data_IF_899781509462
#
_entry.id   IF_899781509462
#
_cell.length_a   1.000
_cell.length_b   1.000
_cell.length_c   1.000
_cell.angle_alpha   90.00
_cell.angle_beta   90.00
_cell.angle_gamma   90.00
#
_symmetry.space_group_name_H-M   'P 1'
#
loop_
_entity.id
_entity.type
_entity.pdbx_description
1 polymer ?
#
# COMPACT_ATOMS: atom_id res chain seq x y z
N UNK A 1 -17.38 23.97 -29.85
CA UNK A 1 -17.00 23.12 -29.82
C UNK A 1 -15.25 23.08 -29.68
N UNK A 2 -14.62 24.35 -29.59
CA UNK A 2 -13.09 24.35 -29.42
C UNK A 2 -12.92 24.05 -28.00
N UNK A 3 -13.75 24.09 -27.05
CA UNK A 3 -13.30 23.76 -25.53
C UNK A 3 -13.32 22.51 -25.25
N UNK A 4 -13.82 21.42 -26.02
CA UNK A 4 -13.93 19.89 -25.49
C UNK A 4 -12.48 19.27 -25.82
N UNK A 5 -12.33 19.69 -27.08
CA UNK A 5 -11.20 19.32 -27.80
C UNK A 5 -9.72 19.26 -26.96
N UNK A 6 -9.72 20.32 -26.25
CA UNK A 6 -8.46 21.11 -25.71
C UNK A 6 -8.71 19.48 -24.50
N UNK A 7 -9.46 19.34 -23.40
CA UNK A 7 -9.09 18.27 -22.60
C UNK A 7 -9.08 17.30 -23.12
N UNK A 8 -9.88 16.83 -24.35
CA UNK A 8 -9.61 15.21 -24.65
C UNK A 8 -8.05 15.27 -25.20
N UNK A 9 -7.24 16.50 -25.78
CA UNK A 9 -6.02 16.15 -26.23
C UNK A 9 -4.83 16.31 -24.54
N UNK A 10 -5.37 17.09 -23.74
CA UNK A 10 -5.05 16.93 -22.54
C UNK A 10 -4.64 15.25 -22.14
N UNK A 11 -5.92 14.83 -21.66
CA UNK A 11 -6.30 13.31 -21.08
C UNK A 11 -5.60 12.30 -22.27
N UNK A 12 -5.56 12.84 -23.61
CA UNK A 12 -4.99 11.54 -24.63
C UNK A 12 -2.77 11.85 -24.30
N UNK A 13 -2.80 13.08 -24.32
CA UNK A 13 -1.11 13.18 -23.93
C UNK A 13 -1.11 12.31 -23.23
N UNK A 14 -1.53 12.45 -21.61
CA UNK A 14 -1.81 11.57 -20.66
C UNK A 14 -1.65 10.44 -20.41
N UNK A 15 -2.57 9.67 -21.03
CA UNK A 15 -3.18 8.34 -21.52
C UNK A 15 -1.68 7.91 -22.42
N UNK A 16 -0.94 8.52 -23.87
CA UNK A 16 0.04 8.04 -24.45
C UNK A 16 1.04 8.31 -23.87
N UNK A 17 1.35 8.87 -23.10
CA UNK A 17 3.13 8.87 -21.79
C UNK A 17 2.34 8.11 -21.29
N UNK A 18 1.82 7.50 -20.48
CA UNK A 18 1.62 6.34 -19.48
C UNK A 18 1.50 5.15 -20.39
N UNK A 19 1.23 4.82 -21.36
CA UNK A 19 0.95 3.80 -22.64
C UNK A 19 2.55 3.24 -22.85
N UNK A 20 3.20 4.79 -23.21
CA UNK A 20 5.30 4.51 -23.40
C UNK A 20 5.50 4.43 -22.21
N UNK A 21 5.24 4.97 -21.43
CA UNK A 21 6.08 4.26 -20.27
C UNK A 21 5.63 2.57 -19.17
N UNK A 22 4.88 2.20 -19.29
CA UNK A 22 4.19 1.43 -18.93
C UNK A 22 3.94 -0.08 -19.64
N UNK A 23 3.82 0.39 -21.08
CA UNK A 23 3.76 -0.60 -21.93
C UNK A 23 5.10 -1.28 -23.04
N UNK A 24 5.73 -0.20 -23.08
CA UNK A 24 7.46 -0.43 -23.53
C UNK A 24 8.19 -0.49 -22.28
N UNK A 25 8.97 -1.65 -22.16
CA UNK A 25 10.03 -2.20 -21.30
C UNK A 25 11.42 -0.75 -21.22
N UNK A 26 11.70 -1.08 -20.22
CA UNK A 26 13.73 0.45 -20.69
C UNK A 26 14.04 0.42 -21.76
N UNK A 27 14.31 -0.69 -22.43
CA UNK A 27 15.30 -1.45 -23.87
C UNK A 27 14.64 -1.22 -24.65
N UNK A 28 13.52 -0.40 -24.57
CA UNK A 28 12.35 -0.96 -25.88
C UNK A 28 12.51 0.73 -26.96
N UNK A 29 13.06 0.90 -27.96
CA UNK A 29 13.64 2.09 -28.38
C UNK A 29 12.48 2.86 -28.95
N UNK A 30 10.90 2.34 -28.57
CA UNK A 30 10.05 3.38 -29.02
C UNK A 30 9.70 3.81 -27.75
N UNK A 31 9.40 3.57 -26.53
CA UNK A 31 9.53 4.68 -25.73
C UNK A 31 9.76 5.83 -25.81
N UNK A 32 10.69 6.05 -25.93
CA UNK A 32 11.15 7.89 -25.52
C UNK A 32 10.42 8.40 -27.02
N UNK A 33 9.80 7.65 -27.79
CA UNK A 33 9.41 8.52 -28.81
C UNK A 33 7.69 8.45 -28.50
N UNK A 34 7.19 7.54 -27.80
CA UNK A 34 6.05 7.33 -27.42
C UNK A 34 5.26 8.69 -26.02
N UNK A 35 6.42 8.25 -25.38
CA UNK A 35 6.93 9.00 -24.12
C UNK A 35 7.10 10.55 -24.32
N UNK A 36 7.36 11.07 -25.69
CA UNK A 36 8.26 12.60 -26.50
C UNK A 36 6.57 12.76 -26.62
N UNK A 37 6.18 12.18 -27.59
CA UNK A 37 4.72 12.48 -28.24
C UNK A 37 3.57 12.65 -27.28
N UNK A 38 3.45 11.63 -25.86
CA UNK A 38 2.33 12.21 -24.76
C UNK A 38 2.78 13.46 -24.50
N UNK A 39 4.10 13.89 -24.06
CA UNK A 39 4.32 15.47 -23.47
C UNK A 39 4.23 16.07 -24.33
N UNK A 40 4.25 16.26 -25.47
CA UNK A 40 4.11 17.38 -26.90
C UNK A 40 2.71 17.45 -26.87
N UNK A 41 1.71 16.41 -26.58
CA UNK A 41 0.23 16.94 -26.75
C UNK A 41 -0.24 17.16 -25.87
N UNK A 42 0.18 16.89 -24.29
CA UNK A 42 0.06 18.06 -23.54
C UNK A 42 0.60 19.31 -22.85
N UNK A 43 1.65 19.43 -23.70
CA UNK A 43 2.32 20.25 -23.88
C UNK A 43 1.62 21.78 -24.94
N UNK A 44 0.99 21.10 -25.71
CA UNK A 44 0.06 21.50 -27.01
C UNK A 44 -1.35 22.14 -26.32
N UNK A 45 -1.91 21.15 -25.90
CA UNK A 45 -3.05 21.37 -25.07
C UNK A 45 -2.77 22.18 -24.27
N UNK A 46 -2.21 22.68 -23.34
CA UNK A 46 -2.10 23.99 -22.56
C UNK A 46 -1.32 25.45 -23.34
N UNK A 47 -0.58 24.84 -24.27
CA UNK A 47 -0.08 26.10 -24.96
C UNK A 47 -1.58 26.66 -25.65
N UNK A 48 -2.36 25.83 -26.40
CA UNK A 48 -3.51 26.15 -27.01
C UNK A 48 -4.57 26.78 -26.11
N UNK A 49 -4.57 26.29 -24.58
CA UNK A 49 -5.33 26.95 -23.80
C UNK A 49 -4.77 28.34 -23.59
N UNK A 50 -3.66 28.38 -23.36
CA UNK A 50 -2.96 29.56 -22.49
C UNK A 50 -3.18 30.67 -24.05
N UNK A 51 -3.12 30.13 -25.32
CA UNK A 51 -3.19 31.12 -26.57
C UNK A 51 -4.72 31.49 -26.72
N UNK A 52 -5.67 30.80 -26.23
CA UNK A 52 -6.94 31.21 -25.98
C UNK A 52 -7.47 31.93 -24.67
N UNK A 53 -6.80 31.79 -23.93
CA UNK A 53 -7.06 32.79 -22.44
C UNK A 53 -6.26 34.16 -23.26
N UNK A 54 -5.06 34.14 -23.61
CA UNK A 54 -4.91 35.60 -23.92
C UNK A 54 -5.17 36.29 -24.81
N UNK A 55 -5.55 35.67 -26.05
CA UNK A 55 -6.69 36.14 -27.52
C UNK A 55 -7.98 36.41 -27.01
N UNK A 56 -8.69 36.03 -25.79
CA UNK A 56 -10.20 36.28 -25.22
C UNK A 56 -9.67 37.58 -24.74
N UNK A 57 -11.20 38.34 -24.57
CA UNK A 57 -11.11 39.95 -24.23
C UNK A 57 -12.61 39.57 -22.80
N UNK A 58 -12.34 40.90 -21.79
CA UNK A 58 -13.30 40.93 -20.64
C UNK A 58 -13.26 39.52 -20.11
N UNK A 59 -14.73 39.60 -19.67
CA UNK A 59 -15.03 38.68 -18.59
C UNK A 59 -14.33 37.16 -18.83
N UNK A 60 -14.49 36.85 -20.15
CA UNK A 60 -14.03 35.30 -20.57
C UNK A 60 -12.54 35.49 -20.24
N UNK A 61 -11.63 36.47 -20.65
CA UNK A 61 -10.33 36.24 -20.34
C UNK A 61 -9.99 35.62 -18.94
N UNK A 62 -10.74 36.12 -18.15
CA UNK A 62 -10.59 36.36 -16.46
C UNK A 62 -11.17 34.61 -16.47
N UNK A 63 -11.33 34.21 -16.78
CA UNK A 63 -12.82 32.83 -16.65
C UNK A 63 -11.48 31.82 -17.28
N UNK A 64 -10.88 32.24 -18.52
CA UNK A 64 -10.05 31.41 -18.76
C UNK A 64 -8.91 31.03 -18.22
N UNK A 65 -8.23 32.23 -18.18
CA UNK A 65 -6.78 32.19 -16.67
C UNK A 65 -6.89 31.64 -15.54
N UNK A 66 -8.35 31.65 -14.76
CA UNK A 66 -8.53 30.69 -13.97
C UNK A 66 -8.18 29.09 -14.20
N UNK A 67 -7.94 28.43 -15.24
CA UNK A 67 -7.76 26.86 -15.52
C UNK A 67 -6.01 27.01 -15.46
N UNK A 68 -5.55 28.29 -16.41
CA UNK A 68 -3.64 27.86 -16.00
C UNK A 68 -3.36 27.44 -15.18
N UNK A 69 -3.71 27.49 -13.69
CA UNK A 69 -3.29 27.04 -12.63
C UNK A 69 -3.46 25.52 -12.48
N UNK A 70 -4.34 25.02 -13.16
CA UNK A 70 -4.88 24.07 -12.97
C UNK A 70 -3.83 22.69 -14.08
N UNK A 71 -3.83 23.32 -15.19
CA UNK A 71 -2.81 23.09 -16.30
C UNK A 71 -1.29 23.04 -15.48
N UNK A 72 -0.67 24.03 -15.12
CA UNK A 72 0.52 24.47 -14.01
C UNK A 72 0.65 23.10 -13.72
N UNK A 73 -0.16 23.11 -12.77
CA UNK A 73 -0.21 21.40 -11.43
C UNK A 73 0.41 20.41 -12.12
N UNK A 74 -0.34 19.87 -13.36
CA UNK A 74 -0.51 18.68 -13.94
C UNK A 74 0.72 18.81 -14.20
N UNK A 75 1.29 19.84 -15.12
CA UNK A 75 2.82 19.74 -15.58
C UNK A 75 3.64 19.41 -14.55
N UNK A 76 3.21 20.50 -13.74
CA UNK A 76 4.62 20.06 -12.62
C UNK A 76 4.30 18.51 -12.46
N UNK A 77 3.49 18.13 -11.69
CA UNK A 77 3.38 16.59 -11.76
C UNK A 77 3.90 16.25 -12.82
N UNK A 78 4.08 15.96 -14.10
CA UNK A 78 4.89 15.14 -15.05
C UNK A 78 6.05 15.66 -14.61
N UNK A 79 6.48 16.72 -14.83
CA UNK A 79 8.22 17.03 -14.58
C UNK A 79 8.60 16.39 -13.33
N UNK A 80 7.90 16.29 -12.39
CA UNK A 80 8.03 15.37 -11.34
C UNK A 80 8.47 13.93 -11.50
N UNK A 81 7.71 13.30 -12.49
CA UNK A 81 7.46 12.15 -13.01
C UNK A 81 8.52 11.68 -13.71
N UNK A 82 9.11 13.13 -14.29
CA UNK A 82 10.46 12.65 -15.21
C UNK A 82 11.65 12.68 -14.72
N UNK A 83 11.76 13.60 -13.09
CA UNK A 83 12.87 13.29 -12.39
C UNK A 83 12.99 11.81 -11.76
N UNK A 84 11.93 11.22 -11.31
CA UNK A 84 11.92 9.84 -11.15
C UNK A 84 12.62 8.62 -12.17
N UNK A 85 12.74 9.08 -13.39
CA UNK A 85 12.58 8.43 -14.28
C UNK A 85 14.53 7.69 -14.50
N UNK A 86 15.01 6.52 -14.53
CA UNK A 86 16.89 6.49 -14.64
C UNK A 86 17.31 7.32 -15.79
N UNK A 87 16.23 8.01 -16.44
CA UNK A 87 17.26 8.85 -17.64
C UNK A 87 17.29 9.92 -17.15
N UNK A 88 17.04 10.80 -15.96
CA UNK A 88 16.73 11.65 -15.56
C UNK A 88 18.62 12.51 -15.43
N UNK A 89 18.11 13.71 -15.59
CA UNK A 89 19.31 14.59 -16.40
C UNK A 89 19.94 15.01 -14.66
N UNK A 90 19.22 14.99 -14.02
CA UNK A 90 19.23 15.48 -12.52
C UNK A 90 19.36 14.01 -11.53
N UNK A 91 20.88 13.68 -10.85
CA UNK A 91 20.85 12.63 -10.14
C UNK A 91 20.33 13.26 -8.76
N UNK A 92 19.10 12.47 -8.65
CA UNK A 92 18.71 12.96 -6.95
C UNK A 92 18.84 11.20 -6.30
N UNK A 93 19.63 11.41 -4.86
CA UNK A 93 19.42 10.30 -3.87
C UNK A 93 18.62 9.69 -4.00
N UNK A 94 18.49 8.54 -3.01
CA UNK A 94 17.44 7.47 -2.82
C UNK A 94 16.34 7.83 -2.01
N UNK A 95 16.38 8.41 -1.12
CA UNK A 95 15.47 9.46 -0.15
C UNK A 95 14.67 10.30 -1.24
N UNK A 96 15.52 11.31 -1.70
CA UNK A 96 14.45 12.12 -2.70
C UNK A 96 13.68 11.54 -3.69
N UNK A 97 14.57 10.19 -4.06
CA UNK A 97 13.41 9.70 -5.57
C UNK A 97 12.50 9.11 -4.53
N UNK A 98 12.33 8.52 -3.72
CA UNK A 98 11.21 7.97 -2.79
C UNK A 98 10.08 9.85 -2.69
N UNK A 99 10.86 9.96 -2.28
CA UNK A 99 9.62 11.39 -2.06
C UNK A 99 8.73 11.89 -2.92
N UNK A 100 9.77 11.74 -4.55
CA UNK A 100 9.13 12.06 -5.22
C UNK A 100 8.00 11.23 -6.22
N UNK A 101 8.66 10.04 -5.88
CA UNK A 101 7.69 9.26 -6.40
C UNK A 101 6.17 8.69 -5.55
N UNK A 102 6.36 9.82 -4.51
CA UNK A 102 4.98 9.78 -4.11
C UNK A 102 4.08 11.13 -4.23
N UNK A 103 5.22 12.15 -4.42
CA UNK A 103 4.33 13.43 -4.92
C UNK A 103 4.21 13.60 -6.18
N UNK A 104 4.58 13.11 -7.26
CA UNK A 104 4.35 13.42 -8.84
C UNK A 104 2.64 12.75 -8.60
N UNK A 105 2.33 11.66 -8.11
CA UNK A 105 1.22 11.52 -8.31
C UNK A 105 -0.11 12.44 -7.85
N UNK A 106 0.23 12.89 -6.98
CA UNK A 106 -0.53 13.63 -5.73
C UNK A 106 -0.65 15.06 -6.66
N UNK A 107 0.33 15.70 -7.40
CA UNK A 107 0.52 16.87 -7.82
C UNK A 107 -0.16 16.88 -9.22
N UNK A 108 0.04 16.02 -9.74
CA UNK A 108 -0.87 14.86 -11.05
C UNK A 108 -2.15 15.40 -10.87
N UNK A 109 -2.59 14.88 -9.84
CA UNK A 109 -4.24 14.17 -9.35
C UNK A 109 -4.58 15.68 -9.37
N UNK A 110 -3.81 16.47 -8.15
CA UNK A 110 -4.44 17.81 -7.59
C UNK A 110 -4.50 19.28 -9.20
N UNK A 111 -3.80 18.52 -9.98
CA UNK A 111 -3.96 19.68 -11.36
C UNK A 111 -5.09 19.02 -11.90
N UNK A 112 -5.07 17.48 -12.43
CA UNK A 112 -5.94 17.17 -13.85
C UNK A 112 -7.28 16.93 -12.93
N UNK A 113 -7.56 16.79 -12.14
CA UNK A 113 -8.59 16.57 -11.64
C UNK A 113 -9.80 17.80 -11.59
N UNK A 114 -9.05 18.77 -10.55
CA UNK A 114 -9.49 20.23 -10.73
C UNK A 114 -9.88 20.47 -12.24
N UNK A 115 -8.58 20.38 -13.15
CA UNK A 115 -8.77 20.83 -14.64
C UNK A 115 -10.17 19.95 -14.88
N UNK A 116 -10.69 18.70 -15.17
CA UNK A 116 -11.88 18.11 -15.66
C UNK A 116 -12.62 18.80 -15.23
N UNK A 117 -13.11 18.56 -14.22
CA UNK A 117 -13.96 19.24 -13.58
C UNK A 117 -14.47 20.79 -13.89
N UNK A 118 -13.72 21.56 -14.00
CA UNK A 118 -13.48 22.76 -14.23
C UNK A 118 -13.76 23.11 -15.95
N UNK A 119 -13.21 21.85 -16.82
CA UNK A 119 -13.22 22.05 -18.39
C UNK A 119 -14.96 21.38 -18.53
N UNK A 120 -15.17 20.44 -17.66
CA UNK A 120 -16.75 20.24 -17.76
C UNK A 120 -17.81 21.39 -17.47
N UNK A 121 -17.22 21.95 -16.59
CA UNK A 121 -17.80 22.91 -16.31
C UNK A 121 -18.11 24.36 -17.40
N UNK A 122 -17.58 24.36 -17.62
CA UNK A 122 -17.28 25.96 -19.05
C UNK A 122 -17.60 25.12 -20.14
N UNK A 123 -17.81 23.85 -20.42
CA UNK A 123 -18.06 22.66 -21.46
C UNK A 123 -19.90 23.21 -21.54
N UNK A 124 -20.63 23.31 -20.56
CA UNK A 124 -21.58 23.52 -20.24
C UNK A 124 -22.39 25.04 -20.54
N UNK A 125 -21.18 26.04 -20.67
CA UNK A 125 -21.05 27.36 -20.72
C UNK A 125 -20.97 28.33 -21.93
N UNK A 126 -20.13 27.24 -22.79
CA UNK A 126 -19.57 27.96 -24.11
C UNK A 126 -20.67 28.77 -24.18
N UNK A 127 -21.47 28.86 -25.06
CA UNK A 127 -22.62 29.42 -25.49
C UNK A 127 -22.79 30.68 -25.05
N UNK A 128 -22.64 30.57 -23.76
CA UNK A 128 -23.69 31.54 -22.91
C UNK A 128 -22.84 33.16 -23.37
N UNK A 129 -23.94 33.99 -23.54
CA UNK A 129 -23.11 35.53 -23.52
C UNK A 129 -22.23 35.87 -22.05
N UNK A 130 -22.52 35.43 -21.01
CA UNK A 130 -22.14 35.47 -20.15
C UNK A 130 -21.36 34.35 -19.31
N UNK A 131 -20.29 33.95 -19.03
CA UNK A 131 -19.60 32.74 -18.03
C UNK A 131 -19.74 33.11 -16.49
N UNK A 132 -20.15 31.99 -16.13
CA UNK A 132 -20.52 32.21 -14.88
C UNK A 132 -19.11 32.00 -14.44
N UNK A 133 -18.33 32.57 -13.43
CA UNK A 133 -16.74 32.31 -13.01
C UNK A 133 -17.13 31.68 -11.66
N UNK A 134 -17.80 31.80 -10.89
CA UNK A 134 -18.42 31.23 -9.02
C UNK A 134 -18.28 29.70 -9.92
N UNK A 135 -19.26 29.25 -10.94
CA UNK A 135 -19.77 27.90 -10.68
C UNK A 135 -18.29 27.65 -11.47
N UNK A 136 -17.87 27.89 -12.23
CA UNK A 136 -16.21 27.47 -12.88
C UNK A 136 -15.37 26.83 -11.60
N UNK A 137 -15.20 28.10 -10.35
CA UNK A 137 -14.42 27.65 -9.44
C UNK A 137 -15.00 27.07 -7.95
N UNK A 138 -16.17 26.98 -8.60
CA UNK A 138 -16.77 25.94 -6.92
C UNK A 138 -16.58 24.15 -7.81
N UNK A 139 -16.65 24.15 -9.09
CA UNK A 139 -16.30 23.13 -10.16
C UNK A 139 -14.53 22.68 -9.55
N UNK A 140 -13.96 23.62 -9.69
CA UNK A 140 -12.27 23.43 -9.32
C UNK A 140 -12.19 22.93 -7.83
N UNK A 141 -12.83 23.74 -7.13
CA UNK A 141 -12.62 23.07 -5.58
C UNK A 141 -13.34 22.01 -5.15
N UNK A 142 -14.53 21.54 -6.13
CA UNK A 142 -15.04 19.88 -6.10
C UNK A 142 -14.08 19.24 -6.34
N UNK A 143 -13.04 19.33 -7.58
CA UNK A 143 -12.20 18.57 -8.44
C UNK A 143 -11.31 18.39 -7.44
N UNK A 144 -10.38 19.55 -6.58
CA UNK A 144 -9.73 19.67 -5.67
C UNK A 144 -9.76 18.94 -4.34
N UNK A 145 -11.13 19.19 -4.15
CA UNK A 145 -11.63 17.82 -2.73
C UNK A 145 -11.44 16.69 -3.38
N UNK A 146 -11.79 16.75 -4.46
CA UNK A 146 -11.73 15.05 -4.99
C UNK A 146 -10.04 13.97 -4.71
N UNK A 147 -9.40 15.41 -5.49
CA UNK A 147 -8.30 15.17 -5.39
C UNK A 147 -7.47 14.46 -4.47
N UNK A 148 -7.66 15.57 -3.42
CA UNK A 148 -7.02 15.31 -1.87
C UNK A 148 -7.69 14.48 -0.99
N UNK A 149 -8.92 13.63 -1.47
CA UNK A 149 -9.74 12.76 -0.42
C UNK A 149 -8.90 11.38 -1.33
N UNK A 150 -8.54 11.28 -2.33
CA UNK A 150 -8.00 10.24 -3.15
C UNK A 150 -6.79 10.12 -3.05
N UNK A 151 -5.59 11.23 -2.92
CA UNK A 151 -4.59 11.29 -2.34
C UNK A 151 -4.20 10.77 -1.03
N UNK A 152 -5.23 11.26 0.07
CA UNK A 152 -5.39 10.47 1.60
C UNK A 152 -5.59 9.35 1.49
N UNK A 153 -6.66 8.63 0.43
CA UNK A 153 -6.82 7.23 1.01
C UNK A 153 -5.68 6.51 0.86
N UNK A 154 -5.07 6.98 -0.39
CA UNK A 154 -4.03 5.90 -0.81
C UNK A 154 -2.58 6.40 0.35
N UNK A 155 -2.75 7.52 0.59
CA UNK A 155 -1.35 7.21 1.96
C UNK A 155 -2.22 6.69 3.39
N UNK A 156 -3.38 7.24 3.60
CA UNK A 156 -3.90 6.00 4.92
C UNK A 156 -3.84 4.56 4.12
N UNK A 157 -4.03 3.73 2.97
CA UNK A 157 -4.29 2.58 2.86
C UNK A 157 -2.12 2.12 3.48
N UNK A 158 -1.75 3.01 3.27
CA UNK A 158 0.23 2.74 2.64
C UNK A 158 0.23 2.88 4.41
N UNK A 159 -0.39 3.39 5.46
CA UNK A 159 -0.16 3.64 6.49
C UNK A 159 -0.62 2.56 7.22
N UNK A 160 -1.71 1.82 6.50
CA UNK A 160 -2.34 0.85 7.60
C UNK A 160 -1.63 -0.40 7.01
N UNK A 161 -1.11 -0.68 5.59
CA UNK A 161 -0.32 -1.77 5.35
C UNK A 161 0.78 -1.76 5.91
N UNK A 162 1.98 -0.66 6.35
CA UNK A 162 3.11 -0.64 7.14
C UNK A 162 2.87 -0.56 8.79
N UNK A 163 2.00 -0.37 8.88
CA UNK A 163 1.30 -0.03 10.68
C UNK A 163 0.52 -1.09 11.11
N UNK A 164 0.13 -2.56 10.17
CA UNK A 164 -0.62 -3.40 10.20
C UNK A 164 -0.31 -4.18 11.34
N UNK A 165 -1.09 -3.56 12.59
CA UNK A 165 -0.59 -4.05 14.22
C UNK A 165 -2.12 -5.70 14.14
N UNK A 166 -2.05 -6.23 14.28
CA UNK A 166 -3.27 -7.11 14.55
C UNK A 166 -3.46 -7.08 15.88
N UNK A 167 -4.13 -6.23 16.34
CA UNK A 167 -4.48 -6.63 17.59
C UNK A 167 -5.53 -7.73 17.64
N UNK A 168 -4.92 -8.49 18.53
CA UNK A 168 -6.53 -9.52 18.76
C UNK A 168 -6.82 -9.40 19.57
N UNK A 169 -8.01 -9.00 19.49
CA UNK A 169 -9.25 -8.82 20.65
C UNK A 169 -10.01 -9.55 21.01
N UNK A 170 -9.60 -11.13 20.40
CA UNK A 170 -9.70 -12.46 21.20
C UNK A 170 -8.61 -12.06 22.73
N UNK A 171 -9.12 -12.31 23.49
CA UNK A 171 -8.75 -12.31 25.34
C UNK A 171 -8.15 -13.97 25.50
N UNK A 172 -6.93 -14.01 24.91
CA UNK A 172 -6.40 -14.83 25.58
C UNK A 172 -5.91 -13.88 26.94
N UNK A 173 -6.24 -13.98 27.58
CA UNK A 173 -6.38 -13.59 29.32
C UNK A 173 -6.39 -15.34 29.89
N UNK A 174 -4.70 -15.43 30.12
CA UNK A 174 -4.56 -16.54 31.11
C UNK A 174 -4.23 -17.64 30.53
N UNK A 175 -3.14 -17.74 29.49
CA UNK A 175 -1.94 -18.41 29.17
C UNK A 175 -1.44 -19.33 30.29
N UNK A 176 -1.70 -18.64 31.52
CA UNK A 176 -0.59 -18.74 32.75
C UNK A 176 -0.73 -20.28 32.96
N UNK A 177 0.52 -21.16 33.78
CA UNK A 177 -0.25 -22.02 34.53
C UNK A 177 -0.83 -21.83 35.91
N UNK A 178 -2.05 -22.71 35.90
CA UNK A 178 -2.74 -22.54 37.18
C UNK A 178 -1.72 -22.83 38.26
N UNK A 179 -1.96 -22.16 39.76
CA UNK A 179 -1.13 -21.83 40.67
C UNK A 179 -0.98 -23.82 41.50
N UNK A 180 -2.15 -24.55 40.75
CA UNK A 180 -2.46 -25.85 41.35
C UNK A 180 -1.33 -26.40 40.44
N UNK A 181 -1.39 -26.35 38.99
CA UNK A 181 -0.16 -27.01 38.35
C UNK A 181 1.26 -26.41 38.38
N UNK A 182 1.17 -25.72 38.64
CA UNK A 182 2.76 -25.26 39.46
C UNK A 182 3.29 -26.06 40.50
N UNK A 183 2.32 -25.92 41.63
CA UNK A 183 2.60 -27.18 42.68
C UNK A 183 3.27 -28.35 42.09
N UNK A 184 2.30 -29.07 41.43
CA UNK A 184 2.40 -30.45 40.63
C UNK A 184 3.54 -30.74 40.14
N UNK A 185 4.25 -29.55 39.34
CA UNK A 185 5.84 -29.52 38.62
C UNK A 185 6.65 -29.24 39.70
N UNK A 186 6.30 -28.14 40.65
CA UNK A 186 7.58 -28.17 41.74
C UNK A 186 7.68 -29.05 42.88
N UNK A 187 6.85 -30.46 42.82
CA UNK A 187 6.81 -31.53 43.52
C UNK A 187 7.14 -32.79 42.61
N UNK A 188 7.38 -32.62 41.20
CA UNK A 188 8.08 -33.83 40.32
C UNK A 188 9.00 -34.75 41.51
N UNK A 189 8.59 -36.04 41.36
CA UNK A 189 9.70 -36.84 42.33
C UNK A 189 10.71 -37.88 40.98
N UNK A 190 9.71 -37.37 39.47
CA UNK A 190 10.11 -38.34 38.56
C UNK A 190 10.62 -37.25 37.39
N UNK A 191 11.43 -37.49 36.50
CA UNK A 191 11.78 -37.15 34.87
C UNK A 191 10.72 -36.96 34.39
N UNK A 192 9.96 -36.01 33.56
CA UNK A 192 9.12 -35.85 32.77
C UNK A 192 9.33 -34.83 31.64
N UNK A 193 9.55 -35.41 30.19
CA UNK A 193 9.48 -34.66 29.34
C UNK A 193 8.32 -34.59 28.20
N UNK A 194 8.40 -32.93 28.26
CA UNK A 194 7.14 -32.08 26.99
C UNK A 194 7.65 -31.99 25.77
N UNK A 195 7.02 -32.76 24.81
CA UNK A 195 7.32 -32.68 23.71
C UNK A 195 6.28 -32.25 22.95
N UNK A 196 6.73 -30.63 21.92
CA UNK A 196 5.66 -30.17 21.57
C UNK A 196 6.30 -30.52 19.85
N UNK A 197 5.14 -31.24 19.39
CA UNK A 197 4.82 -31.73 18.05
C UNK A 197 4.94 -30.79 16.97
N UNK A 198 5.54 -29.50 16.82
CA UNK A 198 4.76 -28.57 15.93
C UNK A 198 5.78 -28.19 14.72
N UNK A 199 5.35 -27.72 13.37
CA UNK A 199 6.38 -27.42 12.80
C UNK A 199 7.03 -26.40 12.81
N UNK A 200 8.23 -26.02 12.49
CA UNK A 200 8.69 -24.20 12.69
C UNK A 200 7.53 -23.34 11.96
N UNK A 201 7.91 -22.21 13.06
CA UNK A 201 7.07 -20.97 12.86
C UNK A 201 5.17 -21.36 12.82
N UNK A 202 4.85 -22.25 13.22
CA UNK A 202 3.53 -22.51 13.71
C UNK A 202 3.14 -21.33 14.69
N UNK A 203 2.17 -20.74 14.71
CA UNK A 203 1.20 -19.84 15.33
C UNK A 203 0.67 -20.42 17.01
N UNK A 204 0.38 -21.72 16.90
CA UNK A 204 -0.10 -22.50 17.81
C UNK A 204 0.67 -22.71 18.98
N UNK A 205 2.05 -23.03 18.39
CA UNK A 205 3.41 -23.54 18.90
C UNK A 205 4.01 -22.40 19.86
N UNK A 206 4.08 -21.16 19.01
CA UNK A 206 4.24 -19.64 19.52
C UNK A 206 3.88 -19.44 20.62
N UNK A 207 2.74 -19.99 20.61
CA UNK A 207 1.70 -19.37 21.62
C UNK A 207 1.91 -19.74 23.00
N UNK A 208 1.92 -21.39 22.80
CA UNK A 208 1.64 -22.17 24.42
C UNK A 208 2.97 -21.98 24.50
N UNK A 209 4.44 -22.19 23.86
CA UNK A 209 5.88 -22.54 24.26
C UNK A 209 5.72 -21.94 25.43
N UNK A 210 5.59 -20.54 25.92
CA UNK A 210 5.47 -19.88 26.86
C UNK A 210 5.00 -20.35 28.44
N UNK A 211 3.72 -20.97 27.87
CA UNK A 211 3.29 -21.85 29.24
C UNK A 211 4.12 -22.91 29.91
N UNK A 212 5.03 -23.95 28.33
CA UNK A 212 5.56 -25.10 28.83
C UNK A 212 7.02 -24.52 29.73
N UNK A 213 7.67 -23.57 28.78
CA UNK A 213 8.79 -22.98 29.49
C UNK A 213 8.79 -22.38 30.70
N UNK A 214 7.79 -21.75 30.95
CA UNK A 214 7.59 -21.47 32.31
C UNK A 214 7.29 -22.79 33.50
N UNK A 215 6.74 -24.00 33.06
CA UNK A 215 6.36 -24.68 33.89
C UNK A 215 8.27 -25.52 33.80
N UNK A 216 8.73 -25.53 32.68
CA UNK A 216 10.18 -26.17 32.91
C UNK A 216 11.17 -25.44 33.91
N UNK A 217 11.10 -24.24 34.02
CA UNK A 217 11.73 -23.27 34.86
C UNK A 217 11.30 -23.62 36.36
N UNK A 218 10.29 -24.18 36.69
CA UNK A 218 9.73 -24.55 38.08
C UNK A 218 10.93 -25.47 38.54
N UNK A 219 11.02 -26.78 37.85
CA UNK A 219 11.62 -28.00 38.05
C UNK A 219 12.51 -28.61 37.24
N UNK A 220 13.73 -29.31 38.05
CA UNK A 220 15.03 -29.97 36.71
C UNK A 220 14.12 -31.32 36.40
N UNK A 221 13.36 -31.18 36.96
CA UNK A 221 12.72 -32.74 36.56
C UNK A 221 11.56 -32.62 35.34
N UNK A 222 11.47 -31.41 34.59
CA UNK A 222 10.65 -31.06 33.77
C UNK A 222 11.59 -30.60 32.82
N UNK A 223 11.50 -31.45 31.76
CA UNK A 223 12.60 -31.11 30.25
C UNK A 223 11.56 -30.81 28.90
N UNK A 224 11.72 -29.81 28.28
CA UNK A 224 10.85 -28.89 27.28
C UNK A 224 11.82 -29.48 26.06
N UNK A 225 11.18 -30.17 25.17
CA UNK A 225 11.54 -30.68 23.99
C UNK A 225 10.86 -29.61 22.39
N UNK A 226 10.98 -29.58 21.26
CA UNK A 226 10.66 -29.34 20.27
C UNK A 226 10.75 -30.47 19.38
N UNK A 227 9.99 -31.13 18.51
CA UNK A 227 10.63 -32.27 17.59
C UNK A 227 9.37 -31.89 16.32
N UNK A 228 9.87 -31.67 14.85
CA UNK A 228 8.86 -31.74 14.12
C UNK A 228 9.10 -33.08 13.81
N UNK A 229 7.64 -33.53 13.35
CA UNK A 229 8.09 -34.95 12.89
C UNK A 229 8.31 -35.31 11.33
N UNK A 230 7.84 -34.15 10.70
CA UNK A 230 8.39 -34.34 9.09
C UNK A 230 9.68 -34.32 9.34
N UNK A 231 10.43 -33.56 9.82
CA UNK A 231 12.08 -33.27 9.95
C UNK A 231 12.90 -34.28 10.85
N UNK A 232 11.71 -35.00 11.80
CA UNK A 232 12.43 -35.81 12.52
C UNK A 232 11.95 -37.24 12.93
N UNK A 233 11.44 -38.00 11.82
CA UNK A 233 10.72 -39.26 11.76
C UNK A 233 10.80 -39.85 12.66
N UNK A 234 12.33 -40.39 13.36
CA UNK A 234 13.19 -41.07 13.72
C UNK A 234 12.28 -41.05 15.66
N UNK A 235 11.91 -39.50 16.04
CA UNK A 235 12.20 -39.04 17.17
C UNK A 235 10.43 -39.47 17.58
N UNK A 236 9.60 -39.14 16.62
CA UNK A 236 8.27 -38.97 16.43
C UNK A 236 8.19 -40.76 16.38
N UNK A 237 8.34 -41.78 15.75
CA UNK A 237 7.98 -43.28 16.23
C UNK A 237 7.95 -43.03 17.24
N UNK A 238 8.96 -42.89 18.02
CA UNK A 238 9.79 -43.21 19.39
C UNK A 238 8.27 -42.51 20.00
N UNK A 239 8.10 -41.67 19.95
CA UNK A 239 6.78 -41.21 21.10
C UNK A 239 5.45 -41.31 20.32
N UNK A 240 5.69 -42.26 19.54
CA UNK A 240 4.12 -42.73 18.60
C UNK A 240 3.43 -41.68 17.99
N UNK A 241 3.92 -40.49 18.03
CA UNK A 241 2.98 -39.52 17.38
C UNK A 241 3.23 -39.38 15.51
N UNK A 242 1.62 -39.42 15.01
CA UNK A 242 1.24 -39.69 13.44
C UNK A 242 1.06 -38.08 12.79
N UNK A 243 1.59 -37.19 13.39
CA UNK A 243 0.93 -35.70 13.02
C UNK A 243 1.10 -35.16 13.54
N UNK A 244 1.76 -33.65 13.31
CA UNK A 244 1.77 -32.74 14.11
C UNK A 244 0.33 -31.54 14.86
N UNK A 245 0.91 -31.09 16.10
CA UNK A 245 -0.53 -30.36 16.26
C UNK A 245 -0.73 -30.89 17.77
N UNK A 246 0.25 -31.86 18.60
CA UNK A 246 0.30 -32.27 19.58
C UNK A 246 0.92 -31.65 20.45
N UNK A 247 0.89 -31.78 22.02
CA UNK A 247 2.10 -31.60 22.96
C UNK A 247 1.52 -33.16 23.74
N UNK A 248 3.23 -33.87 23.70
CA UNK A 248 3.31 -35.08 24.24
C UNK A 248 3.76 -34.97 25.36
N UNK A 249 3.30 -35.70 26.43
CA UNK A 249 4.10 -36.01 28.12
C UNK A 249 4.47 -37.40 27.95
N UNK A 250 6.14 -37.31 28.49
CA UNK A 250 7.03 -38.88 28.63
C UNK A 250 7.41 -38.73 29.80
N UNK A 251 6.82 -40.05 30.43
CA UNK A 251 7.94 -40.33 31.52
C UNK A 251 7.87 -41.92 31.77
N UNK A 252 9.39 -42.37 31.60
CA UNK A 252 10.18 -43.19 31.27
C UNK A 252 9.13 -43.77 29.80
N UNK A 253 8.67 -44.81 29.76
CA UNK A 253 7.97 -45.33 28.73
C UNK A 253 6.61 -45.20 28.54
N UNK A 254 6.36 -44.31 29.04
CA UNK A 254 4.63 -44.12 29.37
C UNK A 254 4.24 -42.80 29.00
N UNK A 255 3.50 -42.89 27.43
CA UNK A 255 3.51 -41.12 26.94
C UNK A 255 2.22 -40.95 26.76
N UNK A 256 1.74 -39.82 26.86
CA UNK A 256 0.52 -39.45 26.82
C UNK A 256 0.54 -38.18 26.22
N UNK A 257 -0.72 -38.28 24.87
CA UNK A 257 -0.79 -37.09 24.14
C UNK A 257 -1.92 -36.13 24.09
N UNK A 258 -1.50 -34.90 24.15
CA UNK A 258 -2.87 -33.58 24.04
C UNK A 258 -3.15 -33.19 22.89
N UNK A 259 -3.76 -33.20 22.51
CA UNK A 259 -4.58 -32.51 20.88
C UNK A 259 -4.88 -31.61 21.44
N UNK A 260 -4.15 -30.28 20.28
CA UNK A 260 -4.81 -29.43 20.35
C UNK A 260 -5.74 -29.17 18.98
N UNK A 261 -6.78 -29.21 18.77
CA UNK A 261 -7.81 -28.96 17.87
C UNK A 261 -7.48 -27.57 17.20
N UNK A 262 -7.16 -27.36 15.84
CA UNK A 262 -6.87 -26.26 15.32
C UNK A 262 -8.18 -25.40 14.83
#
# INVERSE_FOLDING_TARGET
>A
MRGAILLQLYLLGNFVLFLGERYFGPAHPLRPAVSLAGVAVVALAFLLRLVTALRATGERRRVLLRLIPAYLAGGVGLLLYGLTLPASPFPLDAHTVAIVRIAWPMVWLAGSVPLFFMEMSLRGMWRAPKLETRRLFEAGIGGLTVALVLSWLVALNFVADKKDRRIDLRTLKDLLPSGATEEIVRNLTEPVTVTLLFPPANDVAERIEPYFRKLAALSPHLELEHVDVEMQPKRARELRARQNGAVMLSRGDTHASIRLDT
#
